data_IF_377374638779
#
_entry.id   IF_377374638779
#
_cell.length_a   1.000
_cell.length_b   1.000
_cell.length_c   1.000
_cell.angle_alpha   90.00
_cell.angle_beta   90.00
_cell.angle_gamma   90.00
#
_symmetry.space_group_name_H-M   'P 1'
#
loop_
_entity.id
_entity.type
_entity.pdbx_description
1 polymer ?
#
# COMPACT_ATOMS: atom_id res chain seq x y z
N UNK A 1 -0.79 -18.68 -21.63
CA UNK A 1 -0.25 -18.67 -19.87
C UNK A 1 0.96 -18.83 -19.46
N UNK A 2 2.02 -18.81 -20.50
CA UNK A 2 3.47 -18.31 -20.39
C UNK A 2 4.06 -17.20 -19.73
N UNK A 3 3.05 -15.98 -21.04
CA UNK A 3 3.59 -14.55 -21.02
C UNK A 3 3.45 -13.37 -19.89
N UNK A 4 1.96 -13.73 -19.47
CA UNK A 4 1.38 -13.06 -18.21
C UNK A 4 2.18 -13.46 -16.75
N UNK A 5 2.58 -15.05 -16.51
CA UNK A 5 3.54 -15.50 -16.09
C UNK A 5 4.83 -14.56 -15.65
N UNK A 6 5.53 -14.43 -16.77
CA UNK A 6 6.60 -13.93 -17.12
C UNK A 6 6.62 -12.41 -16.92
N UNK A 7 5.55 -11.62 -17.05
CA UNK A 7 5.15 -10.35 -16.90
C UNK A 7 5.23 -10.13 -15.34
N UNK A 8 4.38 -10.21 -14.86
CA UNK A 8 4.30 -10.43 -12.89
C UNK A 8 5.40 -11.06 -12.69
N UNK A 9 6.39 -12.03 -13.10
CA UNK A 9 7.73 -12.00 -12.20
C UNK A 9 8.50 -10.81 -12.89
N UNK A 10 8.76 -10.49 -13.65
CA UNK A 10 8.96 -9.15 -13.96
C UNK A 10 9.33 -7.68 -13.25
N UNK A 11 7.18 -7.68 -13.23
CA UNK A 11 7.27 -6.90 -12.73
C UNK A 11 7.50 -6.89 -10.99
N UNK A 12 7.55 -7.95 -10.47
CA UNK A 12 7.78 -8.25 -8.83
C UNK A 12 9.14 -8.21 -8.67
N UNK A 13 10.14 -8.22 -9.25
CA UNK A 13 11.57 -8.15 -9.97
C UNK A 13 11.86 -6.45 -9.49
N UNK A 14 10.82 -5.74 -10.51
CA UNK A 14 11.15 -3.79 -10.14
C UNK A 14 10.65 -3.52 -8.81
N UNK A 15 9.53 -4.11 -8.34
CA UNK A 15 8.64 -3.50 -7.22
C UNK A 15 10.31 -3.87 -6.24
N UNK A 16 10.67 -5.08 -5.83
CA UNK A 16 12.13 -5.24 -5.09
C UNK A 16 13.27 -4.48 -5.23
N UNK A 17 13.79 -3.86 -6.55
CA UNK A 17 14.53 -3.23 -6.47
C UNK A 17 14.31 -1.74 -6.06
N UNK A 18 12.71 -1.29 -6.14
CA UNK A 18 12.37 -0.23 -5.67
C UNK A 18 12.67 -0.08 -3.98
N UNK A 19 11.83 -1.05 -3.56
CA UNK A 19 12.24 -1.15 -1.98
C UNK A 19 13.19 -1.33 -1.51
N UNK A 20 14.09 -2.04 -2.50
CA UNK A 20 16.07 -2.23 -1.58
C UNK A 20 16.32 -0.75 -1.83
N UNK A 21 15.98 0.06 -2.68
CA UNK A 21 16.44 1.63 -2.64
C UNK A 21 16.20 2.08 -1.51
N UNK A 22 14.38 2.25 -0.84
CA UNK A 22 14.31 2.81 0.43
C UNK A 22 14.83 1.79 1.37
N UNK A 23 15.38 1.09 1.58
CA UNK A 23 16.07 0.00 2.72
C UNK A 23 17.50 0.80 2.76
N UNK A 24 18.00 0.87 1.73
CA UNK A 24 19.74 1.61 1.83
C UNK A 24 19.68 3.84 2.12
N UNK A 25 18.33 3.89 2.18
CA UNK A 25 18.55 5.16 2.34
C UNK A 25 16.87 5.76 2.49
N UNK A 26 16.38 5.67 3.88
CA UNK A 26 15.13 5.46 4.38
C UNK A 26 14.91 7.35 4.74
N UNK A 27 14.94 7.90 3.30
CA UNK A 27 14.24 9.36 3.72
C UNK A 27 12.93 9.50 2.99
N UNK A 28 12.19 10.93 3.54
CA UNK A 28 10.72 11.16 2.69
C UNK A 28 11.12 11.13 1.30
N UNK A 29 12.03 11.59 0.55
CA UNK A 29 12.07 11.46 -0.98
C UNK A 29 11.95 10.27 -1.27
N UNK A 30 12.57 9.27 -0.99
CA UNK A 30 12.93 7.87 -1.77
C UNK A 30 11.58 7.36 -1.03
N UNK A 31 10.97 7.34 -0.18
CA UNK A 31 9.33 7.00 0.23
C UNK A 31 8.47 7.30 -0.82
N UNK A 32 8.48 8.53 -0.93
CA UNK A 32 7.46 9.50 -1.64
C UNK A 32 7.58 8.53 -3.45
N UNK A 33 8.96 8.66 -3.89
CA UNK A 33 9.47 8.07 -4.87
C UNK A 33 8.76 6.64 -5.26
N UNK A 34 9.22 6.00 -4.14
CA UNK A 34 8.74 4.44 -4.13
C UNK A 34 7.45 4.24 -4.02
N UNK A 35 6.47 5.04 -3.65
CA UNK A 35 5.41 4.71 -3.40
C UNK A 35 5.11 5.59 -5.08
N UNK A 36 5.04 6.15 -5.49
CA UNK A 36 4.39 6.90 -7.43
C UNK A 36 5.02 5.90 -8.11
N UNK A 37 6.39 5.10 -8.26
CA UNK A 37 7.01 4.30 -9.21
C UNK A 37 5.76 3.34 -8.62
N UNK A 38 5.53 1.98 -7.88
CA UNK A 38 4.88 1.62 -7.40
C UNK A 38 3.57 1.48 -7.83
N UNK A 39 2.87 2.40 -7.91
CA UNK A 39 1.26 2.81 -8.38
C UNK A 39 1.55 3.01 -9.88
N UNK A 40 2.46 3.23 -10.10
CA UNK A 40 2.48 3.17 -11.71
C UNK A 40 2.76 1.87 -12.26
N UNK A 41 2.96 0.78 -11.43
CA UNK A 41 3.40 -0.58 -11.78
C UNK A 41 2.14 -1.67 -11.57
N UNK A 42 1.89 -1.45 -10.30
CA UNK A 42 0.53 -2.23 -9.89
C UNK A 42 -1.05 -1.47 -10.56
N UNK A 43 -0.46 -2.95 -11.89
CA UNK A 43 -1.89 -3.72 -12.57
C UNK A 43 -2.26 -4.97 -11.17
N UNK A 44 -3.44 -5.11 -11.35
CA UNK A 44 -4.32 -5.94 -10.27
C UNK A 44 -4.23 -7.02 -10.17
N UNK A 45 -2.54 -7.64 -11.17
CA UNK A 45 -2.02 -9.14 -11.49
C UNK A 45 -1.09 -9.22 -10.59
N UNK A 46 -0.22 -8.10 -10.01
CA UNK A 46 1.12 -7.94 -8.96
C UNK A 46 1.00 -8.72 -7.88
N UNK A 47 0.12 -8.73 -7.05
CA UNK A 47 -0.35 -9.34 -5.98
C UNK A 47 -0.22 -10.90 -5.51
N UNK A 48 0.28 -11.52 -6.89
CA UNK A 48 0.83 -13.07 -6.91
C UNK A 48 2.35 -13.55 -6.58
N UNK A 49 3.26 -12.36 -5.96
CA UNK A 49 4.32 -12.43 -5.35
C UNK A 49 4.39 -12.21 -4.16
N UNK A 50 3.53 -11.74 -3.16
CA UNK A 50 3.22 -11.32 -1.78
C UNK A 50 2.12 -12.08 -1.15
N UNK A 51 2.95 -12.57 -0.58
CA UNK A 51 1.84 -13.72 0.48
C UNK A 51 1.03 -13.54 1.40
N UNK A 52 1.07 -12.51 1.16
CA UNK A 52 -0.04 -11.60 3.01
C UNK A 52 -0.84 -10.22 2.57
N UNK A 53 -1.75 -10.05 2.41
CA UNK A 53 -3.18 -8.92 2.71
C UNK A 53 -2.85 -8.83 3.64
N UNK A 54 -2.42 -7.09 3.74
CA UNK A 54 -2.57 -6.14 5.18
C UNK A 54 -3.89 -5.30 4.87
N UNK A 55 -4.99 -5.40 5.65
CA UNK A 55 -5.79 -4.89 5.38
C UNK A 55 -5.87 -4.05 6.82
N UNK A 56 -6.02 -2.53 6.59
CA UNK A 56 -6.05 -1.63 7.59
C UNK A 56 -6.54 -0.75 7.25
N UNK A 57 -7.62 -0.41 8.42
CA UNK A 57 -8.51 0.96 8.66
C UNK A 57 -7.62 2.33 8.76
N UNK A 58 -7.61 3.37 8.54
CA UNK A 58 -7.11 4.48 8.53
C UNK A 58 -8.14 5.72 8.74
N UNK A 59 -8.61 6.33 10.03
CA UNK A 59 -9.34 7.00 10.46
C UNK A 59 -8.56 8.19 10.77
N UNK A 60 -8.69 9.13 10.68
CA UNK A 60 -8.22 10.55 10.94
C UNK A 60 -9.24 12.04 10.98
N UNK A 61 -9.21 12.58 11.31
CA UNK A 61 -9.45 14.49 11.35
C UNK A 61 -8.01 15.17 10.33
N UNK A 62 -7.27 14.21 10.11
CA UNK A 62 -6.15 15.62 9.12
C UNK A 62 -5.99 14.84 7.96
N UNK A 63 -5.34 15.47 7.32
CA UNK A 63 -4.75 15.11 5.60
C UNK A 63 -3.89 14.02 5.59
N UNK A 64 -4.12 13.22 5.36
CA UNK A 64 -3.07 11.87 5.66
C UNK A 64 -2.21 11.39 4.34
N UNK A 65 -2.75 11.92 3.81
CA UNK A 65 -2.22 11.32 2.37
C UNK A 65 -0.80 11.07 2.14
N UNK A 66 0.04 12.19 2.43
CA UNK A 66 1.42 11.84 2.91
C UNK A 66 2.19 10.54 3.96
N UNK A 67 1.41 10.25 4.67
CA UNK A 67 1.32 9.58 5.93
C UNK A 67 1.67 8.30 5.11
N UNK A 68 -0.24 8.28 4.60
CA UNK A 68 -0.52 6.69 4.11
C UNK A 68 0.52 6.13 3.17
N UNK A 69 1.14 7.42 2.32
CA UNK A 69 2.16 7.11 1.38
C UNK A 69 3.43 5.89 1.97
N UNK A 70 4.09 7.03 3.16
CA UNK A 70 4.72 6.01 4.10
C UNK A 70 4.55 4.71 4.28
N UNK A 71 3.16 4.58 5.47
CA UNK A 71 2.51 3.39 5.54
C UNK A 71 2.33 2.39 4.06
N UNK A 72 2.21 2.71 2.89
CA UNK A 72 2.12 1.90 2.26
C UNK A 72 3.43 1.23 1.78
N UNK A 73 4.61 1.72 1.94
CA UNK A 73 6.09 1.41 1.46
C UNK A 73 6.83 0.57 2.48
N UNK A 74 6.09 0.82 3.84
CA UNK A 74 6.87 0.50 5.34
C UNK A 74 5.79 -1.33 5.16
N UNK A 75 4.59 -1.20 4.80
CA UNK A 75 3.96 -2.47 4.98
C UNK A 75 4.31 -3.46 3.60
N UNK A 76 4.96 -3.04 2.78
CA UNK A 76 5.68 -3.81 1.76
C UNK A 76 7.24 -4.21 1.57
N UNK A 77 7.57 -3.51 2.29
CA UNK A 77 8.70 -3.85 3.30
C UNK A 77 9.16 -4.62 4.19
N UNK A 78 7.93 -4.97 4.53
CA UNK A 78 7.25 -6.04 5.35
C UNK A 78 7.01 -7.49 4.29
N UNK A 79 7.14 -7.17 3.40
CA UNK A 79 6.31 -8.02 2.63
C UNK A 79 4.96 -8.36 2.25
N UNK A 80 4.08 -7.44 2.73
CA UNK A 80 2.51 -7.32 2.63
C UNK A 80 2.13 -6.32 1.58
N UNK A 81 1.04 -7.01 1.20
CA UNK A 81 0.17 -6.48 0.45
C UNK A 81 -0.61 -5.30 1.20
N UNK A 82 -0.48 -4.03 1.39
CA UNK A 82 -1.16 -2.82 1.54
C UNK A 82 -2.98 -3.09 1.09
N UNK A 83 -3.72 -2.80 2.24
CA UNK A 83 -5.08 -2.37 1.27
C UNK A 83 -5.79 -1.89 2.24
N UNK A 84 -5.75 -0.18 1.94
CA UNK A 84 -6.42 0.54 3.26
C UNK A 84 -8.25 0.66 2.70
N UNK A 85 -8.46 0.55 4.16
CA UNK A 85 -10.21 1.59 4.25
C UNK A 85 -9.55 2.83 4.82
N UNK A 86 -10.00 3.85 4.09
CA UNK A 86 -9.83 5.37 4.04
C UNK A 86 -11.18 5.75 5.02
N UNK A 87 -11.39 6.28 5.71
CA UNK A 87 -12.94 6.91 6.63
C UNK A 87 -12.81 8.38 5.96
N UNK A 88 -14.09 8.60 5.69
CA UNK A 88 -14.35 10.29 5.14
C UNK A 88 -13.64 10.91 6.34
N UNK A 89 -13.30 12.39 6.13
CA UNK A 89 -12.41 13.44 7.06
C UNK A 89 -13.39 13.58 8.36
N UNK A 90 -12.87 13.41 9.58
CA UNK A 90 -13.14 13.65 10.38
C UNK A 90 -14.43 13.04 10.75
N UNK A 91 -14.69 11.97 10.59
CA UNK A 91 -15.87 10.87 10.72
C UNK A 91 -14.89 9.59 11.55
N UNK A 92 -14.21 9.82 11.81
CA UNK A 92 -14.11 8.63 12.67
C UNK A 92 -14.48 8.75 14.34
N UNK A 93 -15.12 8.99 14.50
CA UNK A 93 -16.21 8.95 15.99
C UNK A 93 -17.34 8.62 15.35
N UNK A 94 -17.76 8.63 14.34
CA UNK A 94 -19.03 8.06 13.17
C UNK A 94 -19.03 6.76 13.07
N UNK A 95 -17.66 6.40 12.45
CA UNK A 95 -17.58 5.44 11.96
C UNK A 95 -17.36 4.04 13.23
N UNK A 96 -16.81 4.85 14.34
CA UNK A 96 -16.50 3.68 15.76
C UNK A 96 -17.72 3.55 16.08
N UNK A 97 -18.90 3.99 16.22
CA UNK A 97 -20.09 4.17 16.84
C UNK A 97 -20.95 3.43 16.35
N UNK A 98 -21.00 3.90 14.83
CA UNK A 98 -22.18 2.99 14.15
C UNK A 98 -21.76 1.43 13.38
N UNK A 99 -22.01 0.77 14.05
CA UNK A 99 -21.91 -0.84 13.99
C UNK A 99 -22.26 -0.79 12.33
N UNK A 100 -22.63 -0.31 11.80
CA UNK A 100 -23.48 -0.77 10.33
C UNK A 100 -22.61 0.32 9.56
N UNK A 101 -21.42 0.79 10.01
CA UNK A 101 -20.16 2.04 8.93
C UNK A 101 -19.54 0.82 8.31
N UNK A 102 -18.87 1.58 7.00
CA UNK A 102 -17.94 0.79 5.79
C UNK A 102 -16.57 0.18 7.25
N UNK A 103 -16.57 1.06 7.97
CA UNK A 103 -14.95 0.02 8.73
C UNK A 103 -15.29 -1.36 9.20
N UNK A 104 -16.94 -1.46 9.42
CA UNK A 104 -17.07 -2.85 9.83
C UNK A 104 -18.02 -4.38 8.55
N UNK A 105 -17.47 -3.42 7.79
CA UNK A 105 -18.00 -4.39 6.48
C UNK A 105 -16.92 -4.46 5.55
#
# INVERSE_FOLDING_TARGET
MNQALNEANNESAKIKDILETVKSDPSYINYWNAYKKIQSITSETIEDGLQNVLKMAVLSSYTIDPLLACLEIDIRLLNFIPQFYLAPFNQYRQQIIDSNSALYN
#
